data_IF_800061450359
#
_entry.id   IF_800061450359
#
_cell.length_a   1.000
_cell.length_b   1.000
_cell.length_c   1.000
_cell.angle_alpha   90.00
_cell.angle_beta   90.00
_cell.angle_gamma   90.00
#
_symmetry.space_group_name_H-M   'P 1'
#
loop_
_entity.id
_entity.type
_entity.pdbx_description
1 polymer ?
#
# COMPACT_ATOMS: atom_id res chain seq x y z
N UNK A 1 5.22 -92.35 52.38
CA UNK A 1 4.67 -90.79 51.65
C UNK A 1 4.98 -90.62 50.55
N UNK A 2 4.81 -89.75 49.63
CA UNK A 2 5.15 -89.69 47.91
C UNK A 2 6.25 -88.75 48.24
N UNK A 3 6.85 -88.78 47.73
CA UNK A 3 8.46 -87.53 47.83
C UNK A 3 8.15 -87.11 46.16
N UNK A 4 7.45 -85.97 46.41
CA UNK A 4 7.69 -85.23 45.31
C UNK A 4 8.61 -83.75 44.85
N UNK A 5 8.91 -84.34 43.52
CA UNK A 5 10.17 -83.85 42.88
C UNK A 5 9.75 -82.38 42.55
N UNK A 6 10.58 -81.42 42.74
CA UNK A 6 10.58 -79.96 42.40
C UNK A 6 11.89 -79.90 41.02
N UNK A 7 10.61 -79.59 39.83
CA UNK A 7 11.41 -79.28 38.70
C UNK A 7 12.81 -78.11 38.93
N UNK A 8 13.52 -78.08 38.58
CA UNK A 8 14.61 -76.99 38.92
C UNK A 8 14.30 -76.19 37.41
N UNK A 9 14.04 -75.49 37.51
CA UNK A 9 13.65 -74.43 36.18
C UNK A 9 14.94 -73.90 36.42
N UNK A 10 15.51 -73.90 35.02
CA UNK A 10 16.73 -73.69 34.57
C UNK A 10 16.25 -72.28 33.68
N UNK A 11 17.01 -70.86 34.49
CA UNK A 11 16.55 -69.08 33.71
C UNK A 11 17.55 -69.60 32.76
N UNK A 12 17.35 -68.91 31.35
CA UNK A 12 18.03 -68.98 30.45
C UNK A 12 18.56 -67.21 30.83
N UNK A 13 19.77 -67.31 31.05
CA UNK A 13 20.02 -65.83 31.20
C UNK A 13 20.55 -65.86 29.84
N UNK A 14 19.76 -64.32 28.91
CA UNK A 14 19.90 -64.01 27.62
C UNK A 14 21.43 -63.40 27.63
N UNK A 15 22.01 -64.32 26.64
CA UNK A 15 23.53 -63.88 26.27
C UNK A 15 23.73 -62.93 26.39
N UNK A 16 25.06 -62.24 27.23
CA UNK A 16 25.14 -60.34 26.28
C UNK A 16 26.11 -60.45 25.13
N UNK A 17 25.29 -59.90 24.21
CA UNK A 17 25.85 -59.70 22.79
C UNK A 17 26.42 -58.59 23.04
N UNK A 18 27.26 -58.19 22.74
CA UNK A 18 28.08 -57.22 22.75
C UNK A 18 28.58 -56.53 21.53
N UNK A 19 27.67 -55.25 21.36
CA UNK A 19 27.90 -54.55 19.96
C UNK A 19 28.86 -54.57 19.39
N UNK A 20 29.14 -54.45 18.00
CA UNK A 20 30.32 -55.05 17.51
C UNK A 20 30.99 -53.48 16.97
N UNK A 21 31.87 -53.15 16.45
CA UNK A 21 32.57 -51.88 16.68
C UNK A 21 31.36 -51.30 15.16
N UNK A 22 31.56 -52.21 14.15
CA UNK A 22 31.36 -52.20 12.67
C UNK A 22 29.59 -51.59 13.13
N UNK A 23 28.81 -52.30 13.83
CA UNK A 23 27.32 -51.80 14.29
C UNK A 23 27.12 -50.66 14.73
N UNK A 24 27.68 -49.95 15.57
CA UNK A 24 28.27 -48.62 16.29
C UNK A 24 28.54 -47.81 15.26
N UNK A 25 29.36 -47.74 14.24
CA UNK A 25 30.03 -46.95 13.12
C UNK A 25 29.18 -47.18 12.33
N UNK A 26 28.35 -48.03 11.38
CA UNK A 26 26.57 -47.45 11.12
C UNK A 26 25.77 -46.97 11.76
N UNK A 27 25.64 -47.29 12.39
CA UNK A 27 24.46 -46.47 13.45
C UNK A 27 24.85 -44.98 13.45
N UNK A 28 26.31 -44.70 13.78
CA UNK A 28 26.48 -43.50 13.72
C UNK A 28 26.45 -42.41 12.03
N UNK A 29 26.82 -43.19 11.53
CA UNK A 29 26.80 -43.05 10.12
C UNK A 29 25.15 -42.66 9.39
N UNK A 30 24.27 -43.54 10.17
CA UNK A 30 22.89 -43.46 9.38
C UNK A 30 22.28 -42.23 10.35
N UNK A 31 22.67 -41.94 11.49
CA UNK A 31 22.39 -41.44 12.36
C UNK A 31 22.89 -39.73 11.95
N UNK A 32 23.77 -39.73 11.44
CA UNK A 32 24.41 -38.76 10.94
C UNK A 32 23.89 -38.01 9.34
N UNK A 33 23.70 -39.15 8.69
CA UNK A 33 22.59 -38.39 7.95
C UNK A 33 21.48 -38.46 7.94
N UNK A 34 20.76 -39.12 8.67
CA UNK A 34 19.61 -38.64 8.95
C UNK A 34 19.10 -36.63 9.47
N UNK A 35 20.58 -36.52 10.59
CA UNK A 35 20.52 -35.35 11.10
C UNK A 35 20.75 -34.35 10.16
N UNK A 36 21.86 -34.94 8.94
CA UNK A 36 22.19 -33.80 8.03
C UNK A 36 21.27 -33.89 6.84
N UNK A 37 19.92 -34.68 6.69
CA UNK A 37 18.72 -34.51 5.67
C UNK A 37 17.54 -33.70 7.03
N UNK A 38 17.53 -33.98 8.24
CA UNK A 38 16.61 -33.17 8.66
C UNK A 38 17.12 -31.41 8.95
N UNK A 39 18.50 -31.08 9.11
CA UNK A 39 18.83 -29.88 9.06
C UNK A 39 18.50 -29.27 7.54
N UNK A 40 18.97 -29.70 6.23
CA UNK A 40 18.55 -28.87 4.93
C UNK A 40 17.01 -28.83 4.86
N UNK A 41 16.53 -30.36 5.13
CA UNK A 41 14.83 -29.69 5.10
C UNK A 41 14.45 -28.35 5.78
N UNK A 42 15.48 -28.66 7.10
CA UNK A 42 14.73 -27.25 7.82
C UNK A 42 14.93 -26.02 7.87
N UNK A 43 16.46 -26.00 6.93
CA UNK A 43 16.54 -24.78 6.32
C UNK A 43 16.35 -23.87 4.75
N UNK A 44 15.96 -25.01 4.14
CA UNK A 44 14.51 -24.83 2.80
C UNK A 44 13.51 -24.28 3.19
N UNK A 45 12.86 -24.94 4.27
CA UNK A 45 11.69 -24.73 4.75
C UNK A 45 11.55 -23.24 5.59
N UNK A 46 12.29 -22.70 6.30
CA UNK A 46 12.98 -21.24 6.74
C UNK A 46 12.90 -20.38 5.74
N UNK A 47 13.56 -20.69 4.91
CA UNK A 47 14.01 -20.00 3.45
C UNK A 47 12.56 -19.17 2.74
N UNK A 48 12.18 -20.93 2.63
CA UNK A 48 10.59 -20.75 2.07
C UNK A 48 9.43 -19.17 3.20
N UNK A 49 9.72 -19.75 4.33
CA UNK A 49 9.49 -19.16 5.17
C UNK A 49 8.86 -17.83 5.32
N UNK A 50 10.67 -17.75 5.31
CA UNK A 50 10.91 -15.90 5.22
C UNK A 50 10.33 -14.95 3.80
N UNK A 51 10.96 -15.86 2.71
CA UNK A 51 10.10 -15.37 1.74
C UNK A 51 8.38 -15.09 1.58
N UNK A 52 7.90 -15.92 1.98
CA UNK A 52 6.13 -15.84 1.81
C UNK A 52 5.74 -14.74 3.43
N UNK A 53 6.41 -14.57 4.75
CA UNK A 53 6.22 -13.61 5.47
C UNK A 53 6.36 -12.24 4.88
N UNK A 54 7.49 -11.75 4.15
CA UNK A 54 8.26 -10.56 3.33
C UNK A 54 6.94 -10.80 2.11
N UNK A 55 6.03 -11.23 1.71
CA UNK A 55 4.94 -11.63 0.58
C UNK A 55 4.09 -10.80 1.21
N UNK A 56 3.43 -11.58 2.42
CA UNK A 56 2.74 -11.38 3.08
C UNK A 56 2.76 -9.86 3.67
N UNK A 57 3.75 -9.17 4.02
CA UNK A 57 4.18 -8.16 5.06
C UNK A 57 3.89 -7.12 3.96
N UNK A 58 4.50 -6.63 2.57
CA UNK A 58 4.52 -6.31 1.42
C UNK A 58 3.30 -6.23 0.81
N UNK A 59 2.48 -6.78 1.12
CA UNK A 59 0.73 -6.69 0.89
C UNK A 59 -0.36 -6.17 1.70
N UNK A 60 0.49 -6.26 2.88
CA UNK A 60 -0.26 -5.61 3.86
C UNK A 60 -0.12 -4.33 4.06
N UNK A 61 1.21 -4.12 3.99
CA UNK A 61 1.64 -2.50 3.84
C UNK A 61 1.05 -1.79 2.34
N UNK A 62 0.74 -2.68 1.10
CA UNK A 62 -0.19 -2.14 -0.05
C UNK A 62 -0.85 -1.97 0.45
N UNK A 63 -1.98 -2.69 0.67
CA UNK A 63 -3.09 -2.58 1.18
C UNK A 63 -3.56 -1.21 2.14
N UNK A 64 -2.19 -0.83 3.02
CA UNK A 64 -2.67 0.06 3.81
C UNK A 64 -2.45 1.83 3.22
N UNK A 65 -1.29 1.19 2.18
CA UNK A 65 -1.04 2.57 1.59
C UNK A 65 -2.59 2.80 0.45
N UNK A 66 -3.20 1.48 -0.23
CA UNK A 66 -4.31 1.85 -1.09
C UNK A 66 -5.23 2.35 -0.01
N UNK A 67 -5.69 1.94 0.94
CA UNK A 67 -6.76 1.93 1.59
C UNK A 67 -6.32 4.00 2.10
N UNK A 68 -5.55 4.23 2.70
CA UNK A 68 -5.00 5.70 3.03
C UNK A 68 -5.42 6.62 1.36
N UNK A 69 -4.69 6.42 0.86
CA UNK A 69 -4.66 7.32 -0.82
C UNK A 69 -6.39 7.51 -1.12
N UNK A 70 -6.97 5.77 -1.51
CA UNK A 70 -8.24 5.93 -1.53
C UNK A 70 -9.22 6.31 -0.73
N UNK A 71 -9.29 6.69 0.22
CA UNK A 71 -9.79 7.09 1.25
C UNK A 71 -9.81 8.85 1.34
N UNK A 72 -8.71 9.12 0.46
CA UNK A 72 -8.43 10.36 0.02
C UNK A 72 -9.28 10.55 -1.40
N UNK A 73 -8.73 9.70 -2.46
CA UNK A 73 -9.12 9.96 -3.50
C UNK A 73 -10.40 10.13 -4.01
N UNK A 74 -10.84 9.32 -3.11
CA UNK A 74 -12.61 8.78 -2.98
C UNK A 74 -13.47 10.48 -2.77
N UNK A 75 -13.11 11.37 -1.63
CA UNK A 75 -13.61 12.31 -1.62
C UNK A 75 -12.57 13.47 -1.99
N UNK A 76 -11.93 13.48 -3.08
CA UNK A 76 -11.27 14.53 -4.14
C UNK A 76 -12.75 15.06 -4.88
N UNK A 77 -12.43 16.29 -4.72
CA UNK A 77 -13.67 17.47 -5.44
C UNK A 77 -14.81 17.38 -4.34
N UNK A 78 -15.09 16.72 -3.45
CA UNK A 78 -16.28 17.10 -2.79
C UNK A 78 -16.63 18.41 -2.07
N UNK A 79 -17.94 18.49 -2.23
CA UNK A 79 -18.47 19.86 -2.25
C UNK A 79 -19.56 20.13 -1.16
N UNK A 80 -19.77 20.90 -0.42
CA UNK A 80 -20.63 21.27 0.83
C UNK A 80 -21.78 21.58 0.07
N UNK A 81 -23.05 20.95 0.46
CA UNK A 81 -24.19 21.35 0.38
C UNK A 81 -25.02 22.27 1.19
N UNK A 82 -25.25 23.40 0.35
CA UNK A 82 -26.12 24.26 0.65
C UNK A 82 -27.25 24.18 0.75
N UNK A 83 -27.86 23.77 2.34
CA UNK A 83 -29.20 23.37 2.65
C UNK A 83 -30.23 24.56 2.22
N UNK A 84 -29.79 25.95 2.13
CA UNK A 84 -30.59 26.91 1.59
C UNK A 84 -29.26 28.13 0.72
N UNK A 85 -29.45 28.29 -0.23
CA UNK A 85 -28.38 28.28 -0.97
C UNK A 85 -28.60 30.25 -1.19
N UNK A 86 -29.30 30.86 -1.05
CA UNK A 86 -30.34 31.88 -1.12
C UNK A 86 -29.86 32.64 0.20
N UNK A 87 -29.50 31.92 1.28
CA UNK A 87 -29.46 32.52 2.56
C UNK A 87 -28.51 32.47 3.33
N UNK A 88 -28.04 32.94 4.85
CA UNK A 88 -26.56 33.30 5.33
C UNK A 88 -26.73 31.71 6.09
N UNK A 89 -25.48 31.22 6.42
CA UNK A 89 -25.54 30.06 7.28
C UNK A 89 -25.85 30.34 8.73
N UNK A 90 -26.31 31.31 9.40
CA UNK A 90 -27.27 31.41 10.62
C UNK A 90 -28.51 31.64 10.15
N UNK A 91 -29.23 31.66 9.54
CA UNK A 91 -30.53 31.89 9.07
C UNK A 91 -31.09 30.56 9.04
N UNK A 92 -32.76 30.39 9.23
CA UNK A 92 -33.41 28.79 9.55
C UNK A 92 -33.30 28.44 8.04
N UNK A 93 -33.63 27.39 7.87
CA UNK A 93 -33.34 26.49 6.91
C UNK A 93 -34.97 26.01 6.70
N UNK A 94 -35.67 26.45 5.65
CA UNK A 94 -37.12 25.79 5.23
C UNK A 94 -37.29 24.76 4.36
N UNK A 95 -37.61 24.05 4.26
CA UNK A 95 -37.94 22.76 3.21
C UNK A 95 -38.18 23.40 1.98
N UNK A 96 -39.11 24.60 1.68
CA UNK A 96 -38.83 25.44 0.24
C UNK A 96 -37.53 25.59 -0.11
N UNK A 97 -36.47 25.93 0.87
CA UNK A 97 -35.27 26.87 0.10
C UNK A 97 -34.24 25.62 -1.15
N UNK A 98 -34.23 26.09 -1.80
CA UNK A 98 -33.34 26.15 -2.86
C UNK A 98 -32.10 25.80 -2.19
N UNK A 99 -31.47 24.08 -2.59
CA UNK A 99 -30.35 23.54 -2.00
C UNK A 99 -29.56 23.58 -3.58
N UNK A 100 -28.47 23.78 -3.08
CA UNK A 100 -27.17 23.99 -4.11
C UNK A 100 -25.54 23.38 -3.53
N UNK A 101 -24.92 23.17 -4.40
CA UNK A 101 -23.43 22.53 -3.89
C UNK A 101 -22.74 23.94 -4.09
N UNK A 102 -22.09 24.05 -2.74
CA UNK A 102 -20.47 25.50 -3.38
C UNK A 102 -19.90 25.47 -4.44
N UNK A 103 -20.56 26.41 -4.97
CA UNK A 103 -19.28 26.73 -6.52
C UNK A 103 -17.72 26.65 -5.87
N UNK A 104 -17.28 27.30 -5.24
CA UNK A 104 -15.93 27.62 -4.83
C UNK A 104 -16.03 27.78 -3.24
N UNK A 105 -14.82 27.36 -2.52
CA UNK A 105 -14.56 28.07 -1.22
C UNK A 105 -13.07 28.56 -1.09
N UNK A 106 -13.32 29.91 -0.09
CA UNK A 106 -11.97 30.99 -0.77
C UNK A 106 -11.00 30.58 -0.47
N UNK A 107 -10.72 29.08 -0.18
CA UNK A 107 -9.19 28.64 -0.81
C UNK A 107 -9.18 27.33 -1.52
N UNK A 108 -10.36 26.68 -2.43
CA UNK A 108 -10.86 25.46 -3.25
C UNK A 108 -11.13 25.84 -3.98
N UNK A 109 -10.94 26.07 -5.54
CA UNK A 109 -11.18 25.85 -6.83
C UNK A 109 -11.48 24.56 -6.80
N UNK A 110 -12.27 23.74 -7.24
CA UNK A 110 -12.80 22.54 -7.79
C UNK A 110 -11.96 21.81 -9.08
N UNK A 111 -11.75 23.13 -9.90
CA UNK A 111 -11.71 22.78 -11.25
C UNK A 111 -10.08 22.70 -11.16
N UNK A 112 -9.38 23.47 -9.94
CA UNK A 112 -7.94 23.20 -10.00
C UNK A 112 -7.33 22.57 -8.61
N UNK A 113 -8.17 22.21 -7.44
CA UNK A 113 -7.48 21.83 -6.51
C UNK A 113 -8.21 20.50 -6.14
N UNK A 114 -8.81 19.50 -6.83
CA UNK A 114 -9.65 18.29 -6.74
C UNK A 114 -8.44 17.47 -6.87
N UNK A 115 -7.66 17.54 -7.86
CA UNK A 115 -6.40 16.38 -8.21
C UNK A 115 -5.42 16.70 -9.02
N UNK A 116 -4.22 16.81 -8.58
CA UNK A 116 -2.74 17.55 -8.90
C UNK A 116 -1.65 16.40 -8.86
N UNK A 117 -0.95 16.60 -9.60
CA UNK A 117 0.26 15.81 -9.47
C UNK A 117 1.47 16.42 -10.67
N UNK A 118 2.82 15.79 -10.43
CA UNK A 118 4.12 16.15 -11.48
C UNK A 118 4.83 15.22 -11.57
N UNK A 119 4.92 14.68 -12.54
CA UNK A 119 5.65 13.26 -12.83
C UNK A 119 7.16 13.08 -12.09
N UNK A 120 8.07 14.29 -12.18
CA UNK A 120 9.15 14.20 -11.52
C UNK A 120 9.26 15.21 -10.29
N UNK A 121 7.90 15.41 -9.07
CA UNK A 121 8.32 16.29 -8.15
C UNK A 121 9.43 16.86 -7.74
N UNK A 122 9.92 17.51 -7.47
CA UNK A 122 11.38 18.16 -7.07
C UNK A 122 11.01 18.34 -5.25
N UNK A 123 12.12 19.24 -4.71
CA UNK A 123 11.86 19.48 -3.26
C UNK A 123 10.93 20.21 -2.66
N UNK A 124 9.50 20.01 -2.16
CA UNK A 124 8.56 20.42 -1.49
C UNK A 124 7.14 20.58 -2.51
N UNK A 125 7.84 19.81 -4.03
CA UNK A 125 6.68 19.06 -5.18
C UNK A 125 5.92 17.85 -4.39
N UNK A 126 4.64 16.98 -5.06
CA UNK A 126 4.25 15.94 -5.05
C UNK A 126 3.21 15.41 -6.43
N UNK A 127 4.02 14.09 -5.97
CA UNK A 127 3.41 13.17 -7.09
C UNK A 127 2.19 12.99 -7.22
N UNK A 128 1.14 13.11 -6.05
CA UNK A 128 -0.40 13.09 -5.78
C UNK A 128 -0.52 14.26 -4.96
N UNK A 129 -1.59 14.97 -5.23
CA UNK A 129 -2.12 16.02 -4.12
C UNK A 129 -3.24 15.76 -4.36
N UNK A 130 -4.16 16.20 -3.29
CA UNK A 130 -5.87 15.66 -3.72
C UNK A 130 -6.16 16.35 -2.67
N UNK A 131 -7.34 17.63 -2.85
CA UNK A 131 -7.98 18.13 -2.34
C UNK A 131 -9.71 18.37 -1.95
N UNK A 132 -10.18 18.42 -1.17
CA UNK A 132 -12.01 18.31 -1.13
C UNK A 132 -12.02 19.26 -0.08
N UNK A 133 -13.65 19.71 -0.05
CA UNK A 133 -13.95 20.91 1.05
C UNK A 133 -14.05 20.69 2.39
N UNK A 134 -12.87 21.84 3.20
CA UNK A 134 -13.25 21.67 4.62
C UNK A 134 -14.67 22.51 4.89
N UNK A 135 -15.72 22.01 5.96
CA UNK A 135 -16.71 22.90 6.09
C UNK A 135 -16.96 22.09 7.94
N UNK A 136 -17.45 22.92 8.50
CA UNK A 136 -18.40 22.61 9.85
C UNK A 136 -19.87 22.05 9.77
N UNK A 137 -20.40 20.91 9.93
CA UNK A 137 -21.68 21.05 10.22
C UNK A 137 -22.13 20.11 12.05
N UNK A 138 -23.22 20.33 12.17
CA UNK A 138 -23.74 19.88 13.68
C UNK A 138 -24.14 18.77 13.41
N UNK A 139 -23.66 17.89 14.52
CA UNK A 139 -23.59 16.68 14.56
C UNK A 139 -24.38 16.52 15.82
N UNK A 140 -24.86 15.20 15.23
CA UNK A 140 -26.24 14.78 16.28
C UNK A 140 -25.51 14.53 17.53
N UNK A 141 -26.30 15.25 18.54
CA UNK A 141 -26.07 15.61 19.94
C UNK A 141 -25.15 16.66 20.58
N UNK A 142 -24.86 17.00 19.37
CA UNK A 142 -23.51 18.74 19.49
C UNK A 142 -24.18 19.58 19.33
N UNK A 143 -24.05 20.86 19.88
CA UNK A 143 -24.40 22.43 19.64
C UNK A 143 -23.32 22.37 18.87
N UNK A 144 -21.97 22.34 18.74
CA UNK A 144 -20.96 22.61 18.10
C UNK A 144 -20.65 21.98 16.78
N UNK A 145 -20.90 22.95 16.46
CA UNK A 145 -20.37 22.51 14.53
C UNK A 145 -18.66 22.05 15.04
N UNK A 146 -18.77 20.68 13.97
CA UNK A 146 -17.38 19.98 13.63
C UNK A 146 -17.17 19.67 12.26
N UNK A 147 -15.90 19.51 11.96
CA UNK A 147 -15.74 19.28 10.64
C UNK A 147 -15.47 17.47 10.97
N UNK A 148 -15.97 16.67 9.90
CA UNK A 148 -15.82 15.55 9.45
C UNK A 148 -14.46 14.81 9.05
N UNK A 149 -13.96 16.14 7.95
CA UNK A 149 -13.21 15.78 7.22
C UNK A 149 -11.47 16.23 7.50
N UNK A 150 -10.86 14.73 7.36
CA UNK A 150 -9.64 14.69 7.57
C UNK A 150 -8.57 14.00 6.68
N UNK A 151 -7.38 14.64 6.36
CA UNK A 151 -6.59 14.64 5.39
C UNK A 151 -5.99 13.16 5.62
N UNK A 152 -4.62 12.49 5.19
CA UNK A 152 -3.73 11.53 5.27
C UNK A 152 -3.65 11.42 6.01
N UNK A 153 -3.18 12.29 7.08
CA UNK A 153 -2.27 12.76 8.63
C UNK A 153 -3.56 12.35 9.80
N UNK A 154 -4.74 12.29 9.28
CA UNK A 154 -5.96 12.40 10.24
C UNK A 154 -6.01 13.76 11.12
N UNK A 155 -5.63 15.10 10.32
CA UNK A 155 -5.68 16.37 10.82
C UNK A 155 -6.66 16.94 9.84
N UNK A 156 -7.47 17.94 10.66
CA UNK A 156 -7.89 19.12 9.93
C UNK A 156 -7.10 19.93 9.07
N UNK A 157 -7.16 20.87 8.00
CA UNK A 157 -6.04 21.87 7.26
C UNK A 157 -6.06 22.72 7.60
N UNK A 158 -6.68 24.14 6.69
CA UNK A 158 -7.28 24.93 6.52
C UNK A 158 -8.81 24.75 6.81
N UNK A 159 -9.93 26.13 6.82
CA UNK A 159 -11.49 25.92 7.02
C UNK A 159 -12.11 25.72 6.00
N UNK A 160 -11.52 25.79 5.12
CA UNK A 160 -11.90 25.75 4.05
C UNK A 160 -11.70 23.85 2.83
N UNK A 161 -10.29 23.57 2.99
CA UNK A 161 -10.24 22.91 1.96
C UNK A 161 -9.06 21.53 3.13
N UNK A 162 -9.42 20.39 2.91
CA UNK A 162 -8.70 19.25 2.73
C UNK A 162 -7.87 18.72 1.74
N UNK A 163 -6.13 19.18 2.17
CA UNK A 163 -5.40 18.70 1.39
C UNK A 163 -4.67 17.14 1.60
N UNK A 164 -4.27 16.16 0.94
CA UNK A 164 -3.46 15.32 1.03
C UNK A 164 -2.33 15.13 0.03
N UNK A 165 -1.27 15.64 0.28
CA UNK A 165 -0.26 15.14 -0.28
C UNK A 165 0.89 14.39 -0.46
N UNK A 166 1.11 13.46 -1.53
CA UNK A 166 2.04 12.24 -1.07
C UNK A 166 3.26 12.35 -2.05
N UNK A 167 4.51 11.66 -1.33
CA UNK A 167 5.52 11.88 -2.51
C UNK A 167 6.59 10.96 -2.18
N UNK A 168 7.30 10.37 -3.04
CA UNK A 168 8.30 9.33 -2.09
C UNK A 168 9.88 10.02 -2.26
N UNK A 169 10.29 9.78 -0.80
CA UNK A 169 11.55 10.18 -0.81
C UNK A 169 12.66 8.96 -1.70
N UNK A 170 12.92 8.72 -2.65
CA UNK A 170 13.73 8.32 -3.20
C UNK A 170 14.77 7.67 -2.72
N UNK A 171 15.53 8.40 -1.37
CA UNK A 171 16.69 8.15 -0.80
C UNK A 171 16.40 7.56 0.35
N UNK A 172 15.36 7.75 0.91
CA UNK A 172 15.23 6.71 1.89
C UNK A 172 14.42 5.69 1.84
N UNK A 173 13.79 5.46 0.35
CA UNK A 173 12.80 4.68 0.17
C UNK A 173 11.32 4.70 0.63
N UNK A 174 11.27 6.00 1.39
CA UNK A 174 10.15 6.30 2.21
C UNK A 174 9.22 6.66 1.40
N UNK A 175 7.90 5.98 1.26
CA UNK A 175 6.67 6.80 0.76
C UNK A 175 5.99 7.79 1.96
N UNK A 176 5.84 9.25 2.06
CA UNK A 176 5.75 10.46 2.75
C UNK A 176 4.46 10.76 2.32
N UNK A 177 3.34 10.96 3.38
CA UNK A 177 2.75 11.90 3.51
C UNK A 177 2.55 13.18 4.08
N UNK A 178 2.26 14.45 3.66
CA UNK A 178 1.57 15.71 3.72
C UNK A 178 0.46 16.26 3.63
N UNK A 179 0.00 16.31 5.44
CA UNK A 179 -1.31 16.93 5.36
C UNK A 179 -1.51 18.50 5.50
N UNK A 180 -1.33 19.23 6.96
CA UNK A 180 -1.04 20.73 6.62
C UNK A 180 0.21 20.99 6.61
N UNK A 181 0.26 22.02 6.10
CA UNK A 181 1.92 22.79 5.72
C UNK A 181 2.80 22.76 6.98
N UNK A 182 2.05 23.51 8.35
CA UNK A 182 2.21 23.41 9.70
C UNK A 182 2.82 21.98 10.21
N UNK A 183 2.39 20.91 9.57
CA UNK A 183 2.96 19.69 10.32
C UNK A 183 4.17 18.57 10.19
N UNK A 184 4.39 18.98 8.66
CA UNK A 184 4.99 18.60 7.93
C UNK A 184 5.45 17.21 7.13
N UNK A 185 5.71 16.30 6.45
CA UNK A 185 6.11 14.94 6.09
C UNK A 185 6.37 14.17 6.70
N UNK A 186 5.08 13.14 7.39
CA UNK A 186 5.10 11.67 8.01
C UNK A 186 5.58 10.45 6.95
N UNK A 187 6.17 9.35 7.43
CA UNK A 187 6.52 8.16 6.45
C UNK A 187 4.83 7.84 6.78
N UNK A 188 4.25 7.19 5.41
CA UNK A 188 3.37 6.46 5.22
C UNK A 188 3.71 4.69 5.04
N UNK A 189 4.65 4.87 4.37
CA UNK A 189 4.99 3.12 4.27
C UNK A 189 6.72 3.51 3.80
N UNK A 190 7.61 2.72 4.53
CA UNK A 190 8.67 1.97 4.02
C UNK A 190 9.21 0.77 2.79
N UNK A 191 10.52 1.04 2.61
CA UNK A 191 10.63 0.19 0.97
C UNK A 191 9.98 0.13 -0.42
N UNK A 192 9.46 1.32 -0.65
CA UNK A 192 9.13 1.93 -1.67
C UNK A 192 9.91 2.28 -2.83
N UNK A 193 10.39 1.00 -3.92
CA UNK A 193 11.55 1.54 -4.97
C UNK A 193 10.91 2.13 -6.09
N UNK A 194 9.54 2.14 -5.60
CA UNK A 194 9.08 3.23 -7.19
C UNK A 194 7.36 3.47 -6.98
N UNK A 195 7.21 4.92 -6.91
CA UNK A 195 5.24 5.30 -7.16
C UNK A 195 5.02 6.33 -8.31
N UNK A 196 4.12 5.89 -8.75
CA UNK A 196 4.12 6.11 -10.06
C UNK A 196 1.96 6.40 -9.56
N UNK A 197 1.96 7.72 -10.77
CA UNK A 197 0.22 7.78 -10.98
C UNK A 197 0.00 8.86 -12.38
N UNK A 198 -0.91 7.58 -12.82
CA UNK A 198 -1.50 8.34 -13.96
C UNK A 198 -3.06 8.61 -13.71
N UNK A 199 -3.19 9.29 -15.12
CA UNK A 199 -4.57 9.97 -14.85
C UNK A 199 -5.87 9.42 -16.26
N UNK A 200 -6.41 9.10 -15.90
CA UNK A 200 -7.61 8.92 -16.85
C UNK A 200 -8.29 9.94 -17.10
N UNK A 201 -8.34 10.73 -18.36
CA UNK A 201 -9.01 11.75 -18.95
C UNK A 201 -10.10 11.29 -20.21
N UNK A 202 -11.52 11.47 -20.11
CA UNK A 202 -12.13 11.79 -21.36
C UNK A 202 -12.22 12.67 -22.93
N UNK A 203 -12.12 11.53 -23.38
CA UNK A 203 -12.35 12.89 -24.91
C UNK A 203 -13.26 14.08 -24.85
N UNK A 204 -12.96 14.74 -25.21
CA UNK A 204 -13.92 15.65 -25.17
C UNK A 204 -15.08 15.77 -26.48
N UNK A 205 -14.97 14.94 -27.31
CA UNK A 205 -15.42 15.02 -28.25
C UNK A 205 -16.84 13.62 -28.35
N UNK A 206 -17.74 13.60 -27.33
CA UNK A 206 -19.08 12.86 -27.53
C UNK A 206 -18.68 11.19 -27.52
N UNK A 207 -17.33 11.15 -27.73
CA UNK A 207 -17.01 9.29 -27.77
C UNK A 207 -16.42 8.85 -26.57
N UNK A 208 -17.03 8.52 -25.64
CA UNK A 208 -16.60 8.35 -24.12
C UNK A 208 -15.48 7.06 -23.94
N UNK A 209 -14.52 7.95 -25.10
CA UNK A 209 -12.93 7.07 -24.45
C UNK A 209 -12.15 7.56 -23.76
N UNK A 210 -11.83 6.57 -22.55
CA UNK A 210 -11.22 7.10 -21.60
C UNK A 210 -9.60 6.77 -21.97
N UNK A 211 -8.68 7.66 -22.00
CA UNK A 211 -7.18 7.88 -21.96
C UNK A 211 -6.44 7.87 -20.83
N UNK A 212 -5.36 7.05 -20.60
CA UNK A 212 -4.33 6.91 -19.38
C UNK A 212 -3.38 7.77 -20.07
N UNK A 213 -2.92 9.03 -19.04
CA UNK A 213 -2.34 10.28 -19.52
C UNK A 213 -1.57 10.33 -17.90
N UNK A 214 -0.40 10.98 -17.71
CA UNK A 214 0.68 11.26 -16.91
C UNK A 214 -0.04 12.60 -16.56
N UNK A 215 0.62 13.16 -15.83
CA UNK A 215 0.58 14.30 -15.33
C UNK A 215 0.83 15.67 -16.43
N UNK A 216 2.10 15.26 -17.06
CA UNK A 216 2.84 16.73 -18.05
C UNK A 216 1.59 16.74 -19.28
N UNK A 217 1.02 15.51 -19.32
CA UNK A 217 0.25 15.52 -20.43
C UNK A 217 -1.18 15.83 -20.33
N UNK A 218 -1.90 16.01 -19.33
CA UNK A 218 -3.00 16.73 -18.59
C UNK A 218 -2.81 18.03 -18.66
N UNK A 219 -1.74 18.71 -18.07
CA UNK A 219 -1.33 19.96 -18.37
C UNK A 219 -1.76 21.21 -17.70
N UNK A 220 -2.86 21.54 -18.31
CA UNK A 220 -3.76 22.49 -17.26
C UNK A 220 -5.46 21.97 -17.31
N UNK A 221 -5.34 21.08 -17.88
CA UNK A 221 -7.06 20.67 -18.25
C UNK A 221 -7.37 19.35 -16.79
N UNK A 222 -6.68 20.05 -15.79
CA UNK A 222 -7.21 18.75 -14.26
C UNK A 222 -8.61 18.44 -14.12
N UNK A 223 -9.62 19.62 -14.47
CA UNK A 223 -11.10 19.19 -14.32
C UNK A 223 -11.79 17.92 -14.90
N UNK A 224 -10.62 17.74 -16.55
CA UNK A 224 -11.26 16.49 -17.47
C UNK A 224 -10.30 15.25 -16.66
N UNK A 225 -10.14 15.30 -15.40
CA UNK A 225 -9.74 14.09 -14.97
C UNK A 225 -10.41 13.37 -14.10
N UNK A 226 -11.10 11.68 -14.49
CA UNK A 226 -11.88 10.92 -14.31
C UNK A 226 -11.76 9.98 -13.61
N UNK A 227 -10.15 9.70 -13.75
CA UNK A 227 -9.96 8.68 -12.67
C UNK A 227 -8.24 8.86 -12.44
N UNK A 228 -7.78 8.23 -11.64
CA UNK A 228 -6.18 8.21 -10.86
C UNK A 228 -5.89 6.89 -10.75
N UNK A 229 -4.94 6.55 -11.67
CA UNK A 229 -4.30 4.81 -11.42
C UNK A 229 -2.88 4.89 -10.67
N UNK A 230 -3.05 4.48 -9.45
CA UNK A 230 -1.89 4.83 -8.60
C UNK A 230 -0.98 3.37 -8.46
N UNK A 231 0.24 3.40 -8.91
CA UNK A 231 0.99 2.00 -9.05
C UNK A 231 2.31 2.36 -7.78
N UNK A 232 2.37 1.10 -7.17
CA UNK A 232 3.39 1.20 -6.35
C UNK A 232 4.46 0.28 -6.14
N UNK A 233 5.66 0.16 -6.55
CA UNK A 233 6.89 -0.82 -6.14
C UNK A 233 7.34 -0.88 -4.68
N UNK A 234 6.88 -2.16 -3.89
CA UNK A 234 7.59 -2.54 -2.41
C UNK A 234 8.75 -3.47 -2.73
N UNK A 235 9.75 -3.41 -2.09
CA UNK A 235 10.50 -4.33 -1.83
C UNK A 235 10.45 -5.31 -0.37
N UNK A 236 10.89 -6.46 -0.45
CA UNK A 236 10.74 -7.67 1.08
C UNK A 236 12.49 -6.45 1.36
N UNK A 237 12.67 -7.04 2.75
CA UNK A 237 13.95 -6.89 3.70
C UNK A 237 14.98 -7.80 3.83
N UNK A 238 14.07 -9.23 3.47
CA UNK A 238 14.80 -10.79 3.19
C UNK A 238 16.02 -10.26 1.76
N UNK A 239 16.98 -10.54 2.43
CA UNK A 239 17.78 -11.27 1.08
C UNK A 239 17.65 -12.55 0.44
N UNK A 240 17.06 -12.58 -0.94
CA UNK A 240 17.13 -14.31 -1.41
C UNK A 240 18.16 -14.54 -2.21
N UNK A 241 18.78 -15.39 -2.54
CA UNK A 241 19.59 -16.15 -3.53
C UNK A 241 18.53 -16.47 -4.83
N UNK A 242 19.16 -15.51 -5.81
CA UNK A 242 17.93 -15.95 -6.89
C UNK A 242 19.08 -16.13 -8.25
N UNK A 243 18.50 -16.71 -9.23
CA UNK A 243 18.98 -16.86 -10.47
C UNK A 243 19.54 -15.62 -11.14
N UNK A 244 20.69 -15.63 -11.82
CA UNK A 244 20.68 -14.48 -12.59
C UNK A 244 19.79 -13.61 -12.90
N UNK A 245 20.10 -12.54 -13.38
CA UNK A 245 18.56 -12.02 -14.67
C UNK A 245 17.62 -12.48 -14.04
N UNK A 246 17.48 -12.02 -12.57
CA UNK A 246 15.90 -12.36 -12.06
C UNK A 246 14.94 -10.86 -11.71
N UNK A 247 14.29 -10.73 -12.66
CA UNK A 247 13.53 -9.66 -13.02
C UNK A 247 12.77 -9.30 -12.67
N UNK A 248 11.60 -7.88 -12.27
CA UNK A 248 9.88 -7.66 -12.27
C UNK A 248 10.00 -6.86 -13.39
N UNK A 249 8.87 -6.67 -13.67
CA UNK A 249 8.27 -5.20 -14.59
C UNK A 249 7.76 -4.15 -13.64
N UNK A 250 8.04 -2.96 -13.96
CA UNK A 250 8.34 -1.84 -13.11
C UNK A 250 6.87 -0.93 -13.22
N UNK A 251 6.20 0.00 -12.26
CA UNK A 251 5.11 0.93 -12.49
C UNK A 251 5.37 1.48 -14.02
N UNK A 252 4.46 1.70 -14.88
CA UNK A 252 4.41 2.59 -15.83
C UNK A 252 5.18 3.96 -16.07
N UNK A 253 6.07 4.17 -16.34
CA UNK A 253 6.75 5.63 -16.71
C UNK A 253 5.69 6.40 -17.57
N UNK A 254 6.12 7.71 -17.54
CA UNK A 254 5.53 8.77 -18.27
C UNK A 254 5.11 8.54 -19.36
N UNK A 255 5.53 8.14 -20.41
CA UNK A 255 5.63 7.42 -21.76
C UNK A 255 4.22 6.14 -21.81
N UNK A 256 4.10 5.67 -20.42
CA UNK A 256 3.25 4.65 -20.22
C UNK A 256 3.86 3.27 -20.54
N UNK A 257 5.31 3.22 -20.63
CA UNK A 257 6.06 1.92 -20.96
C UNK A 257 6.52 1.36 -19.28
N UNK A 258 6.43 0.29 -19.00
CA UNK A 258 6.87 -0.30 -17.64
C UNK A 258 8.38 -1.11 -18.04
N UNK A 259 9.35 -0.56 -17.53
CA UNK A 259 10.81 -1.20 -17.72
C UNK A 259 10.80 -2.57 -16.97
N UNK A 260 11.41 -3.27 -17.50
CA UNK A 260 11.98 -4.55 -17.05
C UNK A 260 12.85 -4.69 -16.18
N UNK A 261 13.17 -4.28 -14.60
CA UNK A 261 14.44 -4.61 -13.90
C UNK A 261 14.68 -5.28 -13.24
N UNK A 262 16.26 -5.87 -13.08
CA UNK A 262 16.84 -6.77 -12.93
C UNK A 262 17.06 -6.38 -11.13
N UNK A 263 16.87 -7.41 -10.28
CA UNK A 263 16.84 -7.27 -9.32
C UNK A 263 18.47 -7.60 -8.35
N UNK A 264 18.89 -8.00 -9.18
CA UNK A 264 20.59 -8.84 -8.91
C UNK A 264 21.28 -7.75 -9.51
N UNK A 265 21.29 -6.40 -9.53
CA UNK A 265 22.06 -5.65 -10.14
C UNK A 265 21.91 -4.01 -9.63
N UNK A 266 20.56 -3.96 -8.73
CA UNK A 266 20.08 -2.99 -8.14
C UNK A 266 21.13 -2.85 -6.64
N UNK A 267 21.21 -1.62 -6.73
CA UNK A 267 21.74 -0.82 -5.57
C UNK A 267 21.20 -1.42 -4.02
N UNK A 268 22.39 -1.35 -3.23
CA UNK A 268 21.75 -1.60 -1.57
C UNK A 268 20.81 -0.36 -1.24
N UNK A 269 19.32 -0.50 -0.77
CA UNK A 269 19.56 -1.96 -0.05
C UNK A 269 18.32 -3.02 -0.96
N UNK A 270 17.91 -2.61 -2.15
CA UNK A 270 17.33 -3.08 -3.40
C UNK A 270 17.73 -4.68 -3.36
N UNK A 271 18.74 -4.90 -4.22
CA UNK A 271 19.80 -5.76 -4.63
C UNK A 271 18.87 -7.17 -3.88
N UNK A 272 18.99 -7.94 -4.57
CA UNK A 272 18.18 -8.92 -4.43
C UNK A 272 17.17 -9.35 -2.87
N UNK A 273 16.17 -9.05 -3.34
CA UNK A 273 15.14 -8.42 -2.28
C UNK A 273 13.66 -8.82 -3.45
N UNK A 274 13.11 -9.16 -2.59
CA UNK A 274 12.01 -9.75 -3.38
C UNK A 274 10.92 -8.47 -3.58
N UNK A 275 10.47 -8.15 -5.29
CA UNK A 275 9.87 -7.02 -5.88
C UNK A 275 8.60 -7.09 -6.13
N UNK A 276 7.15 -5.98 -5.02
CA UNK A 276 6.06 -6.70 -5.52
C UNK A 276 5.02 -5.40 -6.25
N UNK A 277 4.53 -5.11 -7.72
CA UNK A 277 4.08 -4.07 -8.21
C UNK A 277 2.72 -3.99 -7.95
N UNK A 278 1.96 -3.45 -7.40
CA UNK A 278 0.46 -3.09 -7.10
C UNK A 278 0.28 -1.81 -7.72
N UNK A 279 -0.98 -1.99 -8.47
CA UNK A 279 -2.14 -1.37 -9.25
C UNK A 279 -3.30 -0.82 -8.30
N UNK A 280 -3.74 0.57 -8.11
CA UNK A 280 -5.29 0.50 -7.91
C UNK A 280 -5.59 1.37 -8.75
N UNK A 281 -6.94 1.87 -9.44
CA UNK A 281 -7.45 2.78 -9.91
C UNK A 281 -8.32 3.63 -9.71
N UNK A 282 -9.12 4.32 -8.87
CA UNK A 282 -9.98 5.37 -8.21
C UNK A 282 -10.51 6.22 -9.24
N UNK A 283 -11.87 5.98 -9.20
CA UNK A 283 -12.92 6.72 -9.80
C UNK A 283 -13.14 8.09 -8.83
N UNK A 284 -12.76 9.34 -10.12
CA UNK A 284 -13.32 10.33 -9.14
C UNK A 284 -14.73 10.75 -9.17
N UNK A 285 -15.78 11.08 -8.06
CA UNK A 285 -16.55 11.38 -8.05
C UNK A 285 -16.94 12.66 -8.17
N UNK A 286 -16.27 13.80 -8.73
CA UNK A 286 -16.51 15.38 -8.65
C UNK A 286 -17.61 15.44 -9.32
N UNK A 287 -19.06 16.11 -8.80
CA UNK A 287 -20.24 16.20 -8.86
C UNK A 287 -19.76 17.38 -10.10
N UNK A 288 -20.34 16.79 -11.48
CA UNK A 288 -19.96 17.87 -12.54
C UNK A 288 -19.06 18.65 -13.38
N UNK A 289 -18.22 18.11 -12.91
CA UNK A 289 -16.95 19.05 -13.70
C UNK A 289 -16.61 17.96 -15.17
N UNK A 290 -17.50 16.98 -15.66
CA UNK A 290 -17.34 16.71 -16.98
C UNK A 290 -18.49 16.65 -17.98
N UNK A 291 -19.56 17.49 -17.40
CA UNK A 291 -20.50 17.90 -17.88
C UNK A 291 -20.56 19.58 -18.71
#
# INVERSE_FOLDING_TARGET
MKHTRIAAATLVQPGQRGLSLVELLVGLLLGLLIIGVALGALMASRAVSGTVSDASHLQQQASHIFRVMGRQIRQAGSLRLLLSSGKKGTDTVDVADPVAFEASAQDFDPAHDTILGLDAPGRAQYKLTVGYSNYTQPLHGSAIETSLQRNCLGQTNSHNLILSRFALDARKNTLRCTGAPSAGAQPLAQNVANFQVRYLIQSPKGDARLQYVNAAAVGQDWSRVVAAEVCLVLFGIEVINMPADSRYTDCASSDGTAESIDMTTLPAPRTRRLHMVFRSVYQLRSQGMAG
#
